data_IF_880341857893
#
_entry.id   IF_880341857893
#
_cell.length_a   1.000
_cell.length_b   1.000
_cell.length_c   1.000
_cell.angle_alpha   90.00
_cell.angle_beta   90.00
_cell.angle_gamma   90.00
#
_symmetry.space_group_name_H-M   'P 1'
#
loop_
_entity.id
_entity.type
_entity.pdbx_description
1 polymer ?
#
# COMPACT_ATOMS: atom_id res chain seq x y z
N UNK A 1 -6.31 20.38 -17.17
CA UNK A 1 -7.60 21.12 -17.20
C UNK A 1 -8.93 20.78 -16.58
N UNK A 2 -8.85 20.05 -15.98
CA UNK A 2 -9.85 19.54 -14.62
C UNK A 2 -10.16 20.60 -13.62
N UNK A 3 -8.85 21.08 -13.42
CA UNK A 3 -8.80 22.07 -12.08
C UNK A 3 -9.38 23.50 -12.50
N UNK A 4 -9.36 23.79 -14.03
CA UNK A 4 -9.60 24.94 -14.86
C UNK A 4 -11.06 25.05 -14.80
N UNK A 5 -11.76 23.78 -15.49
CA UNK A 5 -13.20 23.17 -15.66
C UNK A 5 -13.81 23.30 -13.90
N UNK A 6 -13.10 22.88 -12.87
CA UNK A 6 -13.67 22.75 -11.88
C UNK A 6 -13.54 24.35 -10.97
N UNK A 7 -12.83 25.15 -11.60
CA UNK A 7 -13.02 26.56 -11.10
C UNK A 7 -11.69 26.72 -9.74
N UNK A 8 -11.42 25.48 -10.26
CA UNK A 8 -10.21 25.53 -8.65
C UNK A 8 -8.49 26.20 -9.02
N UNK A 9 -8.81 26.76 -10.57
CA UNK A 9 -7.77 27.23 -11.13
C UNK A 9 -7.89 28.20 -11.66
N UNK A 10 -7.34 29.59 -12.16
CA UNK A 10 -7.81 30.28 -12.90
C UNK A 10 -6.83 30.05 -14.13
N UNK A 11 -7.50 30.05 -15.46
CA UNK A 11 -7.16 29.70 -16.81
C UNK A 11 -5.75 30.86 -16.78
N UNK A 12 -5.84 31.99 -16.53
CA UNK A 12 -4.83 32.88 -16.64
C UNK A 12 -3.55 32.39 -16.03
N UNK A 13 -3.65 32.28 -15.15
CA UNK A 13 -2.70 31.75 -14.21
C UNK A 13 -1.64 30.73 -14.77
N UNK A 14 -2.72 29.16 -15.05
CA UNK A 14 -2.47 28.23 -15.69
C UNK A 14 -1.73 28.62 -17.13
N UNK A 15 -1.94 29.53 -18.01
CA UNK A 15 -1.09 30.16 -19.13
C UNK A 15 0.03 30.42 -18.89
N UNK A 16 0.50 31.41 -17.54
CA UNK A 16 1.06 32.10 -17.08
C UNK A 16 2.47 31.02 -16.65
N UNK A 17 2.12 29.75 -16.28
CA UNK A 17 3.16 29.29 -15.28
C UNK A 17 3.56 27.49 -16.16
N UNK A 18 1.85 27.93 -17.21
CA UNK A 18 2.55 26.26 -18.09
C UNK A 18 3.64 26.94 -19.52
N UNK A 19 4.56 27.86 -19.66
CA UNK A 19 5.07 27.96 -20.80
C UNK A 19 6.06 26.74 -21.04
N UNK A 20 6.37 25.86 -20.84
CA UNK A 20 6.69 24.57 -21.09
C UNK A 20 5.87 22.79 -19.94
N UNK A 21 5.33 22.32 -21.36
CA UNK A 21 4.70 20.97 -20.48
C UNK A 21 5.61 20.17 -20.38
N UNK A 22 6.17 19.31 -19.53
CA UNK A 22 7.19 18.06 -19.06
C UNK A 22 5.81 17.32 -18.45
N UNK A 23 5.96 16.08 -20.09
CA UNK A 23 5.38 15.17 -18.78
C UNK A 23 6.07 13.63 -18.05
N UNK A 24 5.88 13.38 -16.91
CA UNK A 24 6.41 12.92 -16.09
C UNK A 24 5.91 11.25 -16.20
N UNK A 25 6.53 10.22 -16.92
CA UNK A 25 5.35 8.82 -16.90
C UNK A 25 5.37 8.64 -15.05
N UNK A 26 4.53 8.23 -14.63
CA UNK A 26 4.34 7.33 -13.07
C UNK A 26 5.73 6.39 -13.11
N UNK A 27 6.19 5.71 -12.11
CA UNK A 27 7.36 4.78 -11.95
C UNK A 27 6.48 3.47 -11.98
N UNK A 28 5.23 3.26 -12.12
CA UNK A 28 5.07 1.65 -12.88
C UNK A 28 4.57 1.89 -14.25
N UNK A 29 5.03 2.79 -14.46
CA UNK A 29 5.22 2.94 -16.47
C UNK A 29 6.76 3.36 -16.66
N UNK A 30 7.60 3.22 -15.90
CA UNK A 30 9.09 2.74 -15.83
C UNK A 30 9.69 2.06 -15.17
N UNK A 31 9.33 0.86 -14.69
CA UNK A 31 9.57 -0.12 -13.94
C UNK A 31 10.52 -0.60 -14.36
N UNK A 32 11.22 -0.15 -14.69
CA UNK A 32 13.34 -0.59 -15.32
C UNK A 32 14.13 0.28 -14.11
N UNK A 33 13.44 1.62 -13.46
CA UNK A 33 14.56 2.28 -13.05
C UNK A 33 13.76 2.50 -12.05
N UNK A 34 13.18 0.93 -11.57
CA UNK A 34 12.90 0.67 -10.16
C UNK A 34 14.21 0.56 -9.25
N UNK A 35 14.50 -0.26 -9.17
CA UNK A 35 16.12 -0.48 -8.97
C UNK A 35 17.29 0.32 -8.67
N UNK A 36 17.45 0.65 -9.66
CA UNK A 36 18.42 1.74 -9.92
C UNK A 36 18.35 2.69 -8.85
N UNK A 37 17.24 3.51 -9.01
CA UNK A 37 16.74 4.24 -7.80
C UNK A 37 16.76 3.42 -6.34
N UNK A 38 15.56 2.78 -6.23
CA UNK A 38 16.22 2.17 -4.84
C UNK A 38 17.49 1.60 -4.74
N UNK A 39 18.37 1.31 -5.05
CA UNK A 39 19.99 1.17 -5.13
C UNK A 39 20.58 2.01 -4.96
N UNK A 40 20.08 3.13 -5.53
CA UNK A 40 20.75 4.47 -4.71
C UNK A 40 20.38 5.37 -3.90
N UNK A 41 19.31 4.95 -3.43
CA UNK A 41 18.89 5.29 -1.88
C UNK A 41 19.18 4.33 -0.98
N UNK A 42 19.35 3.30 -1.24
CA UNK A 42 19.53 2.31 -0.17
C UNK A 42 21.29 2.61 -0.08
N UNK A 43 22.06 2.86 -0.92
CA UNK A 43 23.55 3.28 -0.47
C UNK A 43 23.73 4.58 -0.02
N UNK A 44 22.80 5.79 -0.40
CA UNK A 44 22.90 6.64 0.54
C UNK A 44 22.11 6.61 1.53
N UNK A 45 21.21 5.96 1.71
CA UNK A 45 21.00 5.98 3.49
C UNK A 45 21.54 5.29 4.36
N UNK A 46 21.76 3.99 4.01
CA UNK A 46 23.07 3.22 4.43
C UNK A 46 24.12 3.91 4.86
N UNK A 47 24.82 4.89 4.17
CA UNK A 47 25.88 5.31 4.30
C UNK A 47 25.55 6.25 5.77
N UNK A 48 24.41 7.18 5.54
CA UNK A 48 23.79 8.04 6.57
C UNK A 48 23.65 7.46 7.95
N UNK A 49 23.38 6.11 8.06
CA UNK A 49 22.71 5.14 9.09
C UNK A 49 23.93 4.44 9.93
N UNK A 50 25.22 4.75 8.91
CA UNK A 50 26.49 3.93 9.39
C UNK A 50 26.41 2.20 8.79
N UNK A 51 25.23 1.51 8.65
CA UNK A 51 24.94 0.72 8.18
C UNK A 51 25.87 -0.10 7.14
N UNK A 52 25.86 -1.23 7.21
CA UNK A 52 26.36 -2.09 5.89
C UNK A 52 25.51 -3.07 5.52
N UNK A 53 24.44 -2.03 4.69
CA UNK A 53 23.42 -3.41 3.82
C UNK A 53 23.94 -3.48 2.33
N UNK A 54 24.23 -4.58 2.02
CA UNK A 54 24.78 -5.03 0.57
C UNK A 54 23.80 -5.21 -0.39
N UNK A 55 22.68 -5.09 -0.09
CA UNK A 55 21.25 -5.06 -1.56
C UNK A 55 20.02 -5.72 -1.00
N UNK A 56 19.26 -5.97 -1.69
CA UNK A 56 18.18 -6.69 -1.75
C UNK A 56 18.09 -8.36 -2.15
N UNK A 57 17.36 -9.22 -1.54
CA UNK A 57 16.96 -10.26 -1.67
C UNK A 57 16.37 -10.64 -3.15
N UNK A 58 16.51 -12.02 -3.73
CA UNK A 58 15.47 -12.14 -4.79
C UNK A 58 14.15 -11.28 -4.46
N UNK A 59 13.46 -12.16 -3.54
CA UNK A 59 12.37 -11.73 -3.70
C UNK A 59 11.88 -10.23 -3.21
N UNK A 60 12.57 -9.49 -2.61
CA UNK A 60 12.26 -7.86 -1.91
C UNK A 60 12.98 -7.43 -3.80
N UNK A 61 13.68 -7.76 -4.60
CA UNK A 61 14.04 -7.28 -5.97
C UNK A 61 12.76 -7.37 -6.51
N UNK A 62 11.97 -8.41 -6.60
CA UNK A 62 10.69 -8.88 -7.32
C UNK A 62 9.82 -7.84 -6.82
N UNK A 63 9.66 -7.53 -5.42
CA UNK A 63 8.44 -6.83 -4.91
C UNK A 63 8.47 -5.46 -5.43
N UNK A 64 9.76 -4.89 -5.61
CA UNK A 64 10.05 -3.67 -5.78
C UNK A 64 9.65 -3.34 -6.77
N UNK A 65 9.66 -4.42 -7.67
CA UNK A 65 9.94 -4.01 -9.25
C UNK A 65 8.20 -4.36 -9.55
N UNK A 66 7.27 -5.10 -8.78
CA UNK A 66 5.94 -5.65 -9.43
C UNK A 66 4.77 -4.30 -8.63
N UNK A 67 5.24 -3.68 -7.31
CA UNK A 67 4.51 -2.83 -6.68
C UNK A 67 4.15 -1.69 -7.81
N UNK A 68 3.35 -0.82 -7.52
CA UNK A 68 2.55 0.41 -8.63
C UNK A 68 3.20 1.56 -8.62
N UNK A 69 3.92 1.41 -6.77
CA UNK A 69 4.58 2.80 -6.41
C UNK A 69 3.06 4.39 -6.91
N UNK A 70 2.04 4.07 -5.81
CA UNK A 70 0.94 5.32 -5.99
C UNK A 70 1.93 6.53 -5.28
N UNK A 71 1.94 6.76 -4.83
CA UNK A 71 3.82 7.55 -4.31
C UNK A 71 4.67 8.27 -5.34
N UNK A 72 5.15 7.15 -6.32
CA UNK A 72 6.11 7.44 -7.17
C UNK A 72 7.26 7.04 -6.36
N UNK A 73 8.31 8.38 -7.00
CA UNK A 73 9.61 8.24 -6.42
C UNK A 73 9.76 8.94 -4.75
N UNK A 74 8.89 9.12 -4.71
CA UNK A 74 8.48 9.89 -3.21
C UNK A 74 8.50 8.84 -2.34
N UNK A 75 7.24 8.09 -2.50
CA UNK A 75 7.03 6.71 -1.84
C UNK A 75 7.90 5.58 -1.66
N UNK A 76 9.15 5.44 -3.19
CA UNK A 76 9.94 4.17 -3.04
C UNK A 76 11.04 4.85 -2.16
N UNK A 77 11.59 6.44 -2.24
CA UNK A 77 12.67 6.72 -1.11
C UNK A 77 12.87 6.71 -0.01
N UNK A 78 11.07 7.01 0.78
CA UNK A 78 10.63 6.89 2.22
C UNK A 78 10.38 5.24 2.50
N UNK A 79 10.12 4.46 1.55
CA UNK A 79 10.03 3.09 1.86
C UNK A 79 11.32 2.30 1.94
N UNK A 80 12.58 2.78 1.19
CA UNK A 80 14.18 2.31 1.51
C UNK A 80 14.54 3.27 2.31
N UNK A 81 14.59 4.32 2.79
CA UNK A 81 14.99 4.58 4.23
C UNK A 81 14.57 4.33 5.55
N UNK A 82 13.43 4.17 5.45
CA UNK A 82 12.54 3.62 6.34
C UNK A 82 12.84 1.87 6.64
N UNK A 83 13.41 1.11 5.83
CA UNK A 83 13.89 -0.44 5.84
C UNK A 83 15.26 -0.35 6.16
N UNK A 84 16.02 0.79 5.93
CA UNK A 84 17.41 0.71 6.07
C UNK A 84 17.47 1.48 7.61
N UNK A 85 16.99 1.62 8.40
CA UNK A 85 16.62 1.88 9.74
C UNK A 85 16.25 0.58 10.65
N UNK A 86 15.27 0.21 10.25
CA UNK A 86 14.28 -1.16 10.75
C UNK A 86 14.88 -2.37 10.36
N UNK A 87 15.86 -2.71 9.57
CA UNK A 87 16.04 -3.90 9.11
C UNK A 87 17.04 -4.25 9.94
N UNK A 88 17.21 -5.52 10.41
CA UNK A 88 18.18 -6.10 11.31
C UNK A 88 20.10 -7.19 10.86
N UNK A 89 19.35 -7.03 9.62
CA UNK A 89 20.03 -7.91 8.41
C UNK A 89 20.75 -7.20 7.40
N UNK A 90 22.17 -7.55 6.48
CA UNK A 90 23.04 -6.81 5.89
C UNK A 90 22.30 -6.99 4.72
N UNK A 91 21.24 -7.76 3.93
CA UNK A 91 20.40 -7.85 2.84
C UNK A 91 18.95 -7.71 3.26
N UNK A 92 18.30 -6.37 2.62
CA UNK A 92 17.30 -6.00 2.47
C UNK A 92 16.23 -7.46 2.19
N UNK A 93 15.06 -8.00 2.67
CA UNK A 93 14.44 -9.26 2.85
C UNK A 93 12.76 -8.26 2.37
N UNK A 94 12.07 -9.27 1.64
CA UNK A 94 10.45 -8.83 1.33
C UNK A 94 9.86 -8.46 2.86
N UNK A 95 10.26 -9.35 4.27
CA UNK A 95 9.19 -8.90 5.29
C UNK A 95 9.60 -7.38 5.90
N UNK A 96 11.17 -7.20 5.17
CA UNK A 96 11.41 -5.54 5.88
C UNK A 96 10.35 -4.58 5.32
N UNK A 97 9.90 -5.16 4.31
CA UNK A 97 9.53 -4.18 3.19
C UNK A 97 7.78 -3.49 3.49
N UNK A 98 7.32 -2.53 3.89
CA UNK A 98 6.07 -2.13 4.80
C UNK A 98 5.27 -2.34 3.46
N UNK A 99 5.75 -2.40 2.53
CA UNK A 99 4.42 -2.72 1.15
C UNK A 99 4.24 -4.13 1.22
N UNK A 100 4.27 -5.10 1.72
CA UNK A 100 4.02 -6.12 2.13
C UNK A 100 2.52 -5.65 2.53
N UNK A 101 2.32 -5.08 3.92
CA UNK A 101 1.31 -4.72 4.71
C UNK A 101 0.23 -4.60 3.80
N UNK A 102 0.56 -3.31 2.76
CA UNK A 102 -0.37 -2.31 1.84
C UNK A 102 -0.90 -3.25 0.64
N UNK A 103 -0.44 -4.42 -0.07
CA UNK A 103 -0.51 -5.27 -0.62
C UNK A 103 -1.55 -6.36 0.26
N UNK A 104 -1.55 -6.79 1.43
CA UNK A 104 -2.57 -7.23 2.00
C UNK A 104 -3.58 -6.60 2.34
N UNK A 105 -3.83 -5.29 2.50
CA UNK A 105 -4.36 -4.20 2.53
C UNK A 105 -5.66 -3.65 1.81
N UNK A 106 -4.75 -3.69 0.37
CA UNK A 106 -5.05 -3.88 -0.77
C UNK A 106 -6.08 -4.52 -1.60
N UNK A 107 -6.37 -5.30 -0.86
CA UNK A 107 -7.84 -5.89 -1.32
C UNK A 107 -8.75 -5.47 -0.39
N UNK A 108 -8.43 -4.18 0.77
CA UNK A 108 -9.70 -3.78 1.55
C UNK A 108 -9.52 -2.48 1.57
N UNK A 109 -9.00 -1.84 0.56
CA UNK A 109 -9.18 -0.61 0.30
C UNK A 109 -10.09 0.26 -0.17
N UNK A 110 -11.24 -0.65 -0.21
CA UNK A 110 -12.53 0.33 -0.66
C UNK A 110 -13.57 0.23 0.91
N UNK A 111 -12.81 -0.30 1.44
CA UNK A 111 -13.69 -0.01 3.30
C UNK A 111 -13.13 0.64 3.89
N UNK A 112 -13.77 1.59 4.81
CA UNK A 112 -13.87 2.52 5.51
C UNK A 112 -12.98 2.04 7.03
N UNK A 113 -12.61 2.53 7.98
CA UNK A 113 -11.94 1.98 8.97
C UNK A 113 -12.62 1.33 9.62
N UNK A 114 -13.86 1.85 9.71
CA UNK A 114 -14.69 0.76 10.54
C UNK A 114 -15.26 -0.45 10.01
N UNK A 115 -15.46 -0.35 8.67
CA UNK A 115 -15.87 -1.55 8.29
C UNK A 115 -14.49 -2.81 7.79
N UNK A 116 -13.64 -2.14 8.19
CA UNK A 116 -12.71 -2.89 7.95
C UNK A 116 -12.01 -3.84 9.53
N UNK A 117 -12.20 -2.99 10.63
CA UNK A 117 -12.60 -3.49 11.89
C UNK A 117 -13.45 -4.78 12.17
N UNK A 118 -14.60 -3.91 11.51
CA UNK A 118 -15.83 -4.80 11.31
C UNK A 118 -16.06 -6.00 10.65
N UNK A 119 -15.34 -6.50 9.62
CA UNK A 119 -14.77 -7.13 8.86
C UNK A 119 -14.19 -8.36 9.86
N UNK A 120 -12.72 -7.53 10.32
CA UNK A 120 -12.16 -8.66 11.02
C UNK A 120 -12.39 -9.16 12.29
N UNK A 121 -13.23 -8.53 12.73
CA UNK A 121 -14.40 -9.03 13.76
C UNK A 121 -15.23 -10.07 13.21
N UNK A 122 -16.15 -10.03 12.46
CA UNK A 122 -16.65 -10.99 12.01
C UNK A 122 -16.01 -12.36 11.64
N UNK A 123 -14.85 -11.88 10.94
CA UNK A 123 -14.50 -13.37 10.32
C UNK A 123 -13.45 -13.76 11.69
N UNK A 124 -12.88 -13.39 12.93
CA UNK A 124 -12.70 -13.44 14.04
C UNK A 124 -13.59 -14.58 15.05
N UNK A 125 -14.75 -14.26 14.61
CA UNK A 125 -16.07 -14.88 15.54
C UNK A 125 -16.32 -16.16 14.51
N UNK A 126 -16.26 -15.80 13.25
CA UNK A 126 -17.16 -16.93 12.74
C UNK A 126 -15.53 -18.27 12.70
N UNK A 127 -14.38 -17.85 12.63
CA UNK A 127 -13.51 -18.90 13.27
C UNK A 127 -13.90 -19.63 14.40
N UNK A 128 -13.63 -18.92 15.40
CA UNK A 128 -13.78 -19.53 16.92
C UNK A 128 -15.45 -20.24 16.82
N UNK A 129 -16.34 -19.64 16.20
CA UNK A 129 -17.59 -20.43 15.44
C UNK A 129 -17.51 -21.71 14.49
N UNK A 130 -16.80 -22.32 14.37
CA UNK A 130 -16.44 -23.38 13.34
C UNK A 130 -17.38 -22.55 12.03
N UNK A 131 -17.70 -21.70 11.68
CA UNK A 131 -18.52 -21.25 10.57
C UNK A 131 -19.77 -21.28 11.03
N UNK A 132 -20.53 -21.29 11.87
CA UNK A 132 -21.94 -21.65 12.67
C UNK A 132 -22.34 -20.05 12.68
N UNK A 133 -22.77 -19.43 11.21
CA UNK A 133 -23.24 -18.10 11.08
C UNK A 133 -24.68 -18.03 12.10
N UNK A 134 -25.40 -19.25 12.41
CA UNK A 134 -26.28 -18.78 13.95
C UNK A 134 -25.88 -18.26 15.14
N UNK A 135 -24.58 -18.74 15.62
CA UNK A 135 -24.19 -18.61 16.39
C UNK A 135 -23.18 -17.25 16.68
N UNK A 136 -22.56 -17.21 15.17
CA UNK A 136 -21.70 -15.80 15.04
C UNK A 136 -22.52 -14.66 14.92
N UNK A 137 -23.86 -14.60 14.63
CA UNK A 137 -24.76 -13.30 14.33
C UNK A 137 -25.46 -13.25 15.76
N UNK A 138 -25.65 -14.36 16.69
CA UNK A 138 -25.88 -13.83 17.74
C UNK A 138 -25.02 -13.46 19.17
N UNK A 139 -23.67 -14.04 18.77
CA UNK A 139 -22.50 -13.12 20.00
C UNK A 139 -22.14 -12.04 19.14
N UNK A 140 -22.25 -11.47 18.06
CA UNK A 140 -22.07 -10.21 17.49
C UNK A 140 -23.55 -9.05 17.97
N UNK A 141 -24.30 -9.50 18.40
CA UNK A 141 -25.49 -9.16 18.76
C UNK A 141 -26.19 -8.49 17.37
N UNK A 142 -25.81 -8.97 16.09
CA UNK A 142 -26.44 -8.89 14.95
C UNK A 142 -28.11 -9.57 14.41
N UNK A 143 -29.01 -9.34 13.55
CA UNK A 143 -29.23 -10.13 13.06
C UNK A 143 -28.55 -11.37 11.79
N UNK A 144 -29.19 -12.30 11.72
CA UNK A 144 -28.97 -12.93 10.87
C UNK A 144 -28.87 -12.70 9.46
N UNK A 145 -29.73 -11.92 9.29
CA UNK A 145 -29.58 -11.79 7.70
C UNK A 145 -28.73 -10.16 7.93
N UNK A 146 -28.70 -9.39 8.32
CA UNK A 146 -27.84 -8.69 8.58
C UNK A 146 -26.35 -9.51 8.52
N UNK A 147 -25.90 -9.95 9.41
CA UNK A 147 -24.48 -11.08 9.31
C UNK A 147 -24.64 -11.24 7.41
N UNK A 148 -25.08 -11.93 6.63
CA UNK A 148 -25.18 -12.59 5.55
C UNK A 148 -24.92 -11.61 5.11
N UNK A 149 -25.63 -10.65 4.87
CA UNK A 149 -25.64 -8.95 3.93
C UNK A 149 -23.99 -8.63 4.35
N UNK A 150 -23.66 -9.08 5.11
CA UNK A 150 -22.14 -8.57 5.62
C UNK A 150 -21.07 -9.63 4.73
N UNK A 151 -20.80 -10.47 5.29
CA UNK A 151 -20.17 -11.64 4.87
C UNK A 151 -20.33 -11.59 3.20
N UNK A 152 -21.24 -11.14 2.38
CA UNK A 152 -21.32 -11.11 1.14
C UNK A 152 -20.42 -9.85 0.62
N UNK A 153 -21.21 -9.11 1.42
CA UNK A 153 -20.25 -7.37 0.69
C UNK A 153 -19.02 -7.36 1.63
N UNK A 154 -18.48 -7.93 2.37
CA UNK A 154 -17.04 -8.23 2.62
C UNK A 154 -16.06 -9.44 2.17
N UNK A 155 -16.66 -9.57 1.46
CA UNK A 155 -16.33 -10.76 0.53
C UNK A 155 -15.66 -12.11 1.62
N UNK A 156 -16.28 -12.05 2.60
CA UNK A 156 -15.55 -12.77 3.82
C UNK A 156 -16.25 -14.64 3.28
N UNK A 157 -15.22 -15.85 3.01
CA UNK A 157 -15.08 -16.97 2.50
C UNK A 157 -15.41 -17.89 3.93
N UNK A 158 -16.44 -18.88 3.60
CA UNK A 158 -17.08 -19.38 5.00
C UNK A 158 -16.72 -20.79 4.50
#
# INVERSE_FOLDING_TARGET
DAAIKDGKLREDLFYRISAISVHLPPLRERREDILPLASTFLKRYASQADRNISGFSQTATEMLRTFDWPGNIRQLQNEIQRTVLMCENNVIDVQDLSITTVMSQSEVEDLTLMEAMERNTIEKILKETGGNKLETAKRLGIGRQTLYNKIKAYGIEV
#
